data_IF_089326379441
#
_entry.id   IF_089326379441
#
_cell.length_a   1.000
_cell.length_b   1.000
_cell.length_c   1.000
_cell.angle_alpha   90.00
_cell.angle_beta   90.00
_cell.angle_gamma   90.00
#
_symmetry.space_group_name_H-M   'P 1'
#
loop_
_entity.id
_entity.type
_entity.pdbx_description
1 polymer ?
#
# COMPACT_ATOMS: atom_id res chain seq x y z
N UNK A 1 -19.60 -7.83 -12.86
CA UNK A 1 -19.19 -8.70 -12.01
C UNK A 1 -17.89 -8.38 -11.30
N UNK A 2 -16.59 -8.12 -11.59
CA UNK A 2 -15.31 -8.01 -11.27
C UNK A 2 -15.53 -6.63 -10.30
N UNK A 3 -16.08 -5.36 -10.57
CA UNK A 3 -16.35 -4.16 -10.42
C UNK A 3 -17.31 -4.48 -8.80
N UNK A 4 -18.04 -5.23 -8.64
CA UNK A 4 -19.17 -5.38 -7.65
C UNK A 4 -18.07 -6.25 -6.11
N UNK A 5 -17.38 -7.19 -6.77
CA UNK A 5 -16.29 -8.14 -6.22
C UNK A 5 -15.78 -7.40 -5.10
N UNK A 6 -14.88 -6.52 -6.41
CA UNK A 6 -13.81 -5.44 -5.65
C UNK A 6 -14.69 -4.87 -4.62
N UNK A 7 -15.71 -4.17 -4.70
CA UNK A 7 -16.40 -3.14 -3.69
C UNK A 7 -16.50 -3.86 -2.33
N UNK A 8 -17.70 -5.36 -2.58
CA UNK A 8 -17.87 -6.09 -1.47
C UNK A 8 -16.18 -6.38 -0.37
N UNK A 9 -14.75 -6.86 -1.53
CA UNK A 9 -13.88 -7.14 -0.45
C UNK A 9 -13.19 -5.73 -0.08
N UNK A 10 -13.50 -4.55 -0.49
CA UNK A 10 -13.21 -3.54 -0.12
C UNK A 10 -13.96 -3.01 1.29
N UNK A 11 -15.11 -3.66 1.42
CA UNK A 11 -15.66 -3.18 2.95
C UNK A 11 -15.35 -4.25 3.87
N UNK A 12 -15.66 -5.44 3.47
CA UNK A 12 -14.95 -6.77 4.48
C UNK A 12 -13.47 -6.30 4.92
N UNK A 13 -12.57 -5.61 4.39
CA UNK A 13 -11.52 -5.15 4.43
C UNK A 13 -11.50 -4.31 5.68
N UNK A 14 -12.31 -2.77 4.70
CA UNK A 14 -12.31 -1.68 5.48
C UNK A 14 -12.86 -1.85 6.97
N UNK A 15 -14.23 -3.02 7.37
CA UNK A 15 -14.14 -3.16 8.69
C UNK A 15 -13.51 -3.84 9.19
N UNK A 16 -12.15 -4.43 8.91
CA UNK A 16 -11.81 -5.11 9.51
C UNK A 16 -10.59 -4.41 9.59
N UNK A 17 -9.70 -3.40 9.10
CA UNK A 17 -8.78 -2.74 9.72
C UNK A 17 -9.56 -1.46 10.29
N UNK A 18 -10.34 -1.17 10.74
CA UNK A 18 -11.34 -0.37 11.51
C UNK A 18 -10.91 -0.69 13.21
N UNK A 19 -10.81 -1.97 13.21
CA UNK A 19 -10.86 -2.71 14.87
C UNK A 19 -12.33 -2.69 14.84
N UNK A 20 -13.48 -3.36 14.28
CA UNK A 20 -14.38 -3.98 14.09
C UNK A 20 -14.55 -4.82 15.07
N UNK A 21 -15.07 -5.30 16.35
CA UNK A 21 -15.18 -5.93 16.90
C UNK A 21 -15.64 -7.46 15.95
N UNK A 22 -15.52 -8.93 16.38
CA UNK A 22 -15.98 -9.58 15.59
C UNK A 22 -17.56 -9.73 15.07
N UNK A 23 -17.97 -9.19 15.79
CA UNK A 23 -19.82 -8.97 15.44
C UNK A 23 -20.06 -8.03 14.26
N UNK A 24 -19.20 -6.89 14.77
CA UNK A 24 -18.81 -5.83 13.40
C UNK A 24 -18.57 -5.91 12.36
N UNK A 25 -17.82 -6.84 11.90
CA UNK A 25 -17.40 -7.03 10.56
C UNK A 25 -18.58 -7.10 9.91
N UNK A 26 -18.41 -6.24 8.87
CA UNK A 26 -19.34 -6.16 7.64
C UNK A 26 -19.27 -7.54 6.90
N UNK A 27 -20.50 -8.03 6.95
CA UNK A 27 -21.34 -9.07 5.70
C UNK A 27 -21.34 -8.71 4.62
N UNK A 28 -20.84 -9.65 3.47
CA UNK A 28 -20.95 -9.46 1.82
C UNK A 28 -22.68 -9.79 1.83
N UNK A 29 -23.27 -8.85 0.85
CA UNK A 29 -24.38 -9.13 0.49
C UNK A 29 -24.84 -10.04 -0.06
N UNK A 30 -23.76 -10.41 -1.16
CA UNK A 30 -24.38 -11.64 -1.97
C UNK A 30 -23.96 -13.04 -1.77
N UNK A 31 -24.97 -13.96 -1.94
CA UNK A 31 -25.04 -15.03 -1.06
C UNK A 31 -23.30 -15.83 -1.96
N UNK A 32 -23.25 -15.54 -3.20
CA UNK A 32 -22.26 -16.58 -4.13
C UNK A 32 -21.29 -15.58 -4.08
N UNK A 33 -20.87 -14.25 -3.40
CA UNK A 33 -19.50 -13.39 -3.03
C UNK A 33 -18.24 -14.52 -2.92
N UNK A 34 -18.47 -15.71 -1.94
CA UNK A 34 -17.13 -16.82 -1.80
C UNK A 34 -17.36 -17.62 -2.64
N UNK A 35 -18.24 -17.75 -3.79
CA UNK A 35 -17.93 -18.00 -5.15
C UNK A 35 -16.78 -18.10 -6.14
N UNK A 36 -16.61 -16.48 -5.28
CA UNK A 36 -15.74 -15.15 -6.78
C UNK A 36 -14.53 -15.11 -6.27
N UNK A 37 -14.13 -16.29 -5.17
CA UNK A 37 -12.82 -15.53 -4.40
C UNK A 37 -11.19 -16.12 -5.01
N UNK A 38 -11.96 -16.81 -6.79
CA UNK A 38 -10.72 -17.28 -7.49
C UNK A 38 -10.81 -15.29 -8.28
N UNK A 39 -11.05 -14.56 -8.32
CA UNK A 39 -11.50 -13.35 -8.87
C UNK A 39 -9.85 -12.63 -7.77
N UNK A 40 -9.64 -12.98 -6.92
CA UNK A 40 -8.77 -11.91 -5.85
C UNK A 40 -7.49 -12.83 -6.28
N UNK A 41 -6.98 -13.58 -6.95
CA UNK A 41 -5.99 -14.17 -6.65
C UNK A 41 -5.61 -13.25 -8.50
N UNK A 42 -6.37 -13.48 -9.16
CA UNK A 42 -6.13 -12.51 -10.71
C UNK A 42 -5.79 -11.04 -10.20
N UNK A 43 -6.73 -10.11 -9.36
CA UNK A 43 -6.95 -8.88 -9.54
C UNK A 43 -5.49 -8.22 -8.80
N UNK A 44 -5.32 -9.06 -7.37
CA UNK A 44 -3.99 -8.97 -6.59
C UNK A 44 -3.41 -9.06 -7.67
N UNK A 45 -2.60 -8.30 -8.64
CA UNK A 45 -1.16 -8.25 -9.44
C UNK A 45 -0.12 -8.84 -8.63
N UNK A 46 0.61 -10.08 -8.73
CA UNK A 46 1.69 -10.57 -8.52
C UNK A 46 2.72 -9.56 -8.88
N UNK A 47 3.75 -9.38 -7.66
CA UNK A 47 4.82 -8.76 -7.64
C UNK A 47 5.75 -9.43 -8.71
N UNK A 48 6.42 -8.64 -9.75
CA UNK A 48 7.27 -9.45 -10.60
C UNK A 48 8.24 -9.71 -10.22
N UNK A 49 8.96 -11.04 -10.23
CA UNK A 49 10.02 -11.49 -9.94
C UNK A 49 11.20 -11.13 -11.22
N UNK A 50 12.30 -10.60 -10.84
CA UNK A 50 13.10 -10.57 -12.26
C UNK A 50 14.71 -11.93 -11.93
N UNK A 51 14.81 -12.36 -12.47
CA UNK A 51 15.72 -13.27 -12.95
C UNK A 51 17.43 -12.62 -13.12
N UNK A 52 17.61 -11.59 -12.87
CA UNK A 52 19.02 -11.17 -12.96
C UNK A 52 19.10 -11.39 -11.47
N UNK A 53 20.27 -11.71 -11.48
CA UNK A 53 20.96 -12.60 -10.41
C UNK A 53 21.76 -10.92 -10.26
N UNK A 54 21.83 -10.00 -9.52
CA UNK A 54 22.45 -9.10 -9.36
C UNK A 54 23.83 -9.46 -8.54
N UNK A 55 24.51 -10.30 -9.22
CA UNK A 55 26.11 -10.30 -9.14
C UNK A 55 26.95 -9.01 -9.75
N UNK A 56 26.39 -7.90 -9.10
CA UNK A 56 28.10 -7.32 -8.62
C UNK A 56 27.85 -5.39 -8.27
N UNK A 57 27.84 -5.08 -7.10
CA UNK A 57 28.74 -4.72 -6.59
C UNK A 57 28.50 -4.27 -5.08
N UNK A 58 29.19 -4.85 -4.10
CA UNK A 58 29.47 -4.52 -2.69
C UNK A 58 30.10 -3.44 -2.98
N UNK A 59 29.37 -2.41 -1.71
CA UNK A 59 29.74 -1.28 -1.48
C UNK A 59 29.66 -1.42 0.04
N UNK A 60 30.51 -1.89 1.02
CA UNK A 60 30.03 -1.64 2.75
C UNK A 60 29.86 -0.67 2.82
N UNK A 61 28.48 0.07 3.23
CA UNK A 61 28.70 1.22 4.19
C UNK A 61 28.08 0.56 5.54
N UNK A 62 28.99 1.25 6.15
CA UNK A 62 29.04 0.85 7.35
C UNK A 62 27.48 0.97 8.25
N UNK A 63 26.88 0.30 9.11
CA UNK A 63 25.74 0.75 10.12
C UNK A 63 26.50 1.68 11.20
N UNK A 64 26.58 2.71 11.35
CA UNK A 64 26.36 3.39 12.92
C UNK A 64 26.17 3.86 12.99
N UNK A 65 24.99 3.32 13.98
CA UNK A 65 24.12 4.10 15.07
C UNK A 65 24.65 5.29 15.57
N UNK A 66 24.49 6.02 15.57
CA UNK A 66 24.76 7.16 16.44
C UNK A 66 24.03 8.84 16.35
N UNK A 67 22.58 7.97 17.00
CA UNK A 67 21.63 9.56 17.35
C UNK A 67 22.63 10.59 17.72
N UNK A 68 22.60 12.13 17.55
CA UNK A 68 22.20 13.54 18.24
C UNK A 68 21.02 13.86 17.80
N UNK A 69 20.38 15.06 18.92
CA UNK A 69 20.13 15.83 18.96
C UNK A 69 20.05 17.38 18.26
N UNK A 70 19.13 17.83 18.02
CA UNK A 70 18.78 19.25 17.69
C UNK A 70 18.73 19.58 16.40
N UNK A 71 18.30 20.62 15.76
CA UNK A 71 17.73 21.50 16.90
C UNK A 71 17.05 22.24 15.51
N UNK A 72 15.62 23.29 15.24
CA UNK A 72 14.72 23.27 14.70
C UNK A 72 15.77 25.00 13.94
N UNK A 73 15.10 25.44 12.58
CA UNK A 73 14.97 26.19 12.20
C UNK A 73 14.79 26.40 10.83
N UNK A 74 13.18 26.53 10.20
CA UNK A 74 12.80 27.69 9.76
C UNK A 74 13.75 27.58 7.89
N UNK A 75 13.24 27.22 7.05
CA UNK A 75 12.93 27.89 5.89
C UNK A 75 12.35 27.62 5.14
N UNK A 76 10.63 27.85 4.19
CA UNK A 76 9.82 28.04 3.24
C UNK A 76 10.89 28.26 1.92
N UNK A 77 10.85 27.80 1.07
CA UNK A 77 11.28 28.13 -0.58
C UNK A 77 9.89 28.19 -1.01
N UNK A 78 8.90 29.63 -1.06
CA UNK A 78 7.95 29.59 -2.40
C UNK A 78 8.08 29.12 -3.70
N UNK A 79 7.93 28.23 -4.62
CA UNK A 79 7.79 27.66 -5.56
C UNK A 79 7.34 29.18 -6.74
N UNK A 80 7.86 30.04 -6.94
CA UNK A 80 7.17 31.10 -8.33
C UNK A 80 7.96 30.27 -9.46
N UNK A 81 6.63 29.79 -10.30
CA UNK A 81 6.93 29.68 -11.73
C UNK A 81 6.12 30.26 -12.51
N UNK A 82 6.35 31.31 -13.35
CA UNK A 82 6.07 32.72 -13.97
C UNK A 82 5.37 31.80 -14.95
N UNK A 83 4.47 32.01 -15.51
CA UNK A 83 4.09 31.75 -17.13
C UNK A 83 4.13 33.39 -18.00
N UNK A 84 4.81 33.35 -18.73
CA UNK A 84 4.91 34.14 -19.86
C UNK A 84 3.92 34.27 -20.74
N UNK A 85 3.04 35.49 -20.93
CA UNK A 85 1.95 35.71 -21.77
C UNK A 85 2.27 35.94 -23.39
#
# INVERSE_FOLDING_TARGET
MRSSFRKEVKKVTASRRSGAAADDIYQPRLWYNNLLLFLHDQEVGRDSVTNVNEATAHTPNNSNSSSPRGEAMSSSPHCLCRTDV
#
